data_IF_279876383305
#
_entry.id   IF_279876383305
#
_cell.length_a   1.000
_cell.length_b   1.000
_cell.length_c   1.000
_cell.angle_alpha   90.00
_cell.angle_beta   90.00
_cell.angle_gamma   90.00
#
_symmetry.space_group_name_H-M   'P 1'
#
loop_
_entity.id
_entity.type
_entity.pdbx_description
1 polymer ?
#
# COMPACT_ATOMS: atom_id res chain seq x y z
N UNK A 1 -1.07 43.08 52.70
CA UNK A 1 -1.84 43.32 51.17
C UNK A 1 -1.06 43.31 50.32
N UNK A 2 -0.42 42.49 49.53
CA UNK A 2 1.16 42.66 48.45
C UNK A 2 0.19 42.13 47.59
N UNK A 3 0.11 42.40 46.38
CA UNK A 3 -0.48 42.11 44.98
C UNK A 3 0.30 40.93 44.07
N UNK A 4 -0.26 39.94 43.90
CA UNK A 4 0.38 39.11 42.84
C UNK A 4 0.62 39.51 41.38
N UNK A 5 1.42 39.60 41.18
CA UNK A 5 1.90 40.20 39.70
C UNK A 5 1.96 38.57 39.29
N UNK A 6 1.02 38.05 38.20
CA UNK A 6 1.69 36.89 36.83
C UNK A 6 1.62 37.93 35.58
N UNK A 7 2.93 37.12 36.17
CA UNK A 7 3.56 37.81 34.26
C UNK A 7 3.47 36.50 33.12
N UNK A 8 3.10 37.03 32.14
CA UNK A 8 2.82 35.81 30.93
C UNK A 8 4.36 35.00 30.26
N UNK A 9 3.71 34.03 30.84
CA UNK A 9 4.60 32.71 30.39
C UNK A 9 4.25 32.39 28.74
N UNK A 10 5.18 33.10 27.92
CA UNK A 10 4.96 32.60 26.55
C UNK A 10 5.94 31.49 26.57
N UNK A 11 5.65 30.42 26.72
CA UNK A 11 5.89 28.95 25.74
C UNK A 11 6.18 29.53 24.66
N UNK A 12 7.20 29.42 23.98
CA UNK A 12 6.87 29.81 22.51
C UNK A 12 7.24 28.12 22.32
N UNK A 13 6.26 27.06 21.95
CA UNK A 13 6.05 25.87 21.34
C UNK A 13 6.67 26.13 19.63
N UNK A 14 7.93 25.98 19.43
CA UNK A 14 8.77 25.51 18.32
C UNK A 14 8.49 24.25 18.02
N UNK A 15 7.38 24.68 17.11
CA UNK A 15 6.29 23.53 16.25
C UNK A 15 7.76 23.46 15.23
N UNK A 16 8.43 22.58 15.14
CA UNK A 16 9.81 22.59 14.23
C UNK A 16 9.23 21.47 13.10
N UNK A 17 7.93 22.17 12.19
CA UNK A 17 7.47 21.16 11.46
C UNK A 17 9.02 20.67 10.65
N UNK A 18 9.27 19.35 10.84
CA UNK A 18 9.96 18.45 10.35
C UNK A 18 9.33 18.55 9.03
N UNK A 19 9.95 19.65 7.95
CA UNK A 19 9.50 19.97 6.13
C UNK A 19 10.57 18.81 5.80
N UNK A 20 9.52 17.51 5.58
CA UNK A 20 10.46 16.68 4.43
C UNK A 20 10.56 17.31 3.22
N UNK A 21 11.85 17.93 2.93
CA UNK A 21 12.28 18.05 1.52
C UNK A 21 12.34 17.38 1.06
N UNK A 22 10.96 17.54 -0.15
CA UNK A 22 11.64 16.87 -1.56
C UNK A 22 12.36 16.96 -2.80
N UNK A 23 13.65 16.30 -1.99
CA UNK A 23 14.63 16.12 -2.79
C UNK A 23 14.37 14.74 -4.27
N UNK A 24 14.55 15.65 -5.09
CA UNK A 24 14.63 14.56 -6.54
C UNK A 24 15.83 13.89 -6.25
N UNK A 25 15.19 12.80 -6.72
CA UNK A 25 16.41 11.32 -6.40
C UNK A 25 17.25 11.44 -7.51
N UNK A 26 18.51 11.41 -6.71
CA UNK A 26 19.93 11.09 -8.02
C UNK A 26 19.73 10.03 -8.17
N UNK A 27 20.80 9.83 -9.39
CA UNK A 27 20.75 8.31 -9.52
C UNK A 27 21.19 7.26 -8.54
N UNK A 28 20.74 6.51 -8.41
CA UNK A 28 20.94 5.41 -7.35
C UNK A 28 22.45 5.15 -7.11
N UNK A 29 22.87 5.01 -5.65
CA UNK A 29 24.58 4.62 -5.17
C UNK A 29 24.40 3.38 -4.53
N UNK A 30 24.55 2.43 -5.33
CA UNK A 30 24.81 1.39 -4.78
C UNK A 30 25.68 0.78 -3.41
N UNK A 31 26.31 1.90 -3.24
CA UNK A 31 26.94 1.89 -1.97
C UNK A 31 26.28 2.37 -0.65
N UNK A 32 25.46 3.27 -1.08
CA UNK A 32 24.75 3.81 0.25
C UNK A 32 23.32 3.03 0.54
N UNK A 33 23.24 2.61 -0.77
CA UNK A 33 21.39 1.67 -0.62
C UNK A 33 21.97 0.49 -0.73
N UNK A 34 21.82 -0.42 0.44
CA UNK A 34 22.01 -1.60 0.07
C UNK A 34 20.90 -2.41 1.28
N UNK A 35 20.65 -3.50 0.70
CA UNK A 35 19.40 -4.77 0.97
C UNK A 35 19.72 -4.47 2.68
N UNK A 36 20.62 -4.71 3.15
CA UNK A 36 20.53 -5.19 4.76
C UNK A 36 19.90 -3.63 5.56
N UNK A 37 20.03 -2.74 4.66
CA UNK A 37 19.19 -1.11 5.28
C UNK A 37 18.17 -1.03 4.72
N UNK A 38 17.32 -2.38 4.01
CA UNK A 38 15.75 -2.41 3.31
C UNK A 38 15.86 -1.32 2.10
N UNK A 39 16.93 -0.90 1.09
CA UNK A 39 17.24 -0.33 0.35
C UNK A 39 17.67 -1.46 -1.21
N UNK A 40 16.86 -1.18 -2.23
CA UNK A 40 17.52 -1.85 -3.07
C UNK A 40 17.63 -0.71 -4.43
N UNK A 41 18.17 -0.54 -4.98
CA UNK A 41 18.49 -0.30 -6.97
C UNK A 41 17.28 -0.69 -7.54
N UNK A 42 16.89 0.05 -8.74
CA UNK A 42 16.35 -0.54 -9.85
C UNK A 42 17.27 -1.40 -10.55
N UNK A 43 17.27 -2.25 -10.86
CA UNK A 43 18.35 -3.55 -11.50
C UNK A 43 17.16 -4.44 -12.31
N UNK A 44 17.41 -5.32 -13.05
CA UNK A 44 17.12 -6.21 -13.86
C UNK A 44 18.36 -7.69 -13.41
N UNK A 45 18.85 -7.28 -12.48
CA UNK A 45 19.59 -8.17 -12.25
C UNK A 45 19.28 -9.03 -11.14
N UNK A 46 18.96 -10.57 -10.39
CA UNK A 46 18.38 -11.20 -9.40
C UNK A 46 18.94 -10.30 -8.17
N UNK A 47 18.14 -10.63 -7.15
CA UNK A 47 18.82 -9.87 -6.12
C UNK A 47 19.70 -10.77 -5.02
N UNK A 48 20.53 -10.84 -4.45
CA UNK A 48 21.59 -10.95 -3.68
C UNK A 48 22.79 -11.67 -4.68
N UNK A 49 23.17 -11.41 -5.73
CA UNK A 49 23.78 -11.80 -6.73
C UNK A 49 23.62 -13.50 -7.18
N UNK A 50 22.16 -13.93 -6.91
CA UNK A 50 22.16 -15.06 -7.43
C UNK A 50 22.07 -15.48 -9.03
N UNK A 51 22.19 -16.38 -9.54
CA UNK A 51 22.29 -16.67 -10.61
C UNK A 51 21.18 -16.83 -11.06
N UNK A 52 20.29 -16.59 -12.46
CA UNK A 52 19.08 -16.49 -12.70
C UNK A 52 18.50 -18.40 -12.84
N UNK A 53 19.30 -19.16 -13.04
CA UNK A 53 19.05 -20.80 -12.83
C UNK A 53 18.51 -21.30 -11.51
N UNK A 54 19.14 -20.41 -10.32
CA UNK A 54 18.52 -20.70 -8.72
C UNK A 54 17.71 -19.70 -8.38
N UNK A 55 17.17 -18.57 -8.89
CA UNK A 55 16.10 -17.89 -9.00
C UNK A 55 15.19 -18.80 -8.78
N UNK A 56 14.02 -18.70 -7.38
CA UNK A 56 12.70 -18.89 -7.39
C UNK A 56 12.18 -17.85 -8.58
N UNK A 57 10.83 -18.64 -9.45
CA UNK A 57 10.28 -17.94 -10.03
C UNK A 57 8.84 -17.47 -9.42
N UNK A 58 8.70 -16.17 -8.88
CA UNK A 58 7.28 -15.60 -8.14
C UNK A 58 6.25 -15.34 -9.28
N UNK A 59 5.43 -15.50 -8.82
CA UNK A 59 4.08 -15.37 -9.63
C UNK A 59 3.16 -14.68 -8.95
N UNK A 60 2.52 -13.16 -9.00
CA UNK A 60 1.42 -12.66 -8.42
C UNK A 60 0.70 -12.76 -9.01
N UNK A 61 -0.28 -13.44 -8.16
CA UNK A 61 -2.13 -13.11 -8.88
C UNK A 61 -2.49 -11.91 -8.30
N UNK A 62 -3.09 -10.78 -9.30
CA UNK A 62 -3.41 -9.71 -8.32
C UNK A 62 -4.67 -9.79 -9.00
N UNK A 63 -5.90 -9.08 -7.84
CA UNK A 63 -7.57 -8.43 -8.31
C UNK A 63 -7.38 -7.21 -7.69
N UNK A 64 -8.09 -6.35 -9.12
CA UNK A 64 -8.43 -5.41 -8.47
C UNK A 64 -9.62 -4.51 -8.52
N UNK A 65 -10.40 -3.71 -7.35
CA UNK A 65 -11.60 -3.06 -7.02
C UNK A 65 -12.17 -3.92 -6.58
N UNK A 66 -13.87 -3.63 -6.26
CA UNK A 66 -14.72 -4.27 -5.18
C UNK A 66 -14.80 -5.65 -5.33
N UNK A 67 -14.48 -6.20 -3.67
CA UNK A 67 -15.02 -8.00 -3.71
C UNK A 67 -16.39 -7.83 -3.02
N UNK A 68 -17.19 -8.60 -4.32
CA UNK A 68 -18.58 -9.12 -4.35
C UNK A 68 -19.26 -10.19 -4.24
N UNK A 69 -20.33 -10.86 -3.85
CA UNK A 69 -20.85 -12.02 -4.21
C UNK A 69 -20.48 -12.63 -5.81
N UNK A 70 -20.51 -11.78 -6.48
CA UNK A 70 -20.35 -12.42 -8.09
C UNK A 70 -18.80 -12.90 -8.41
N UNK A 71 -17.94 -11.93 -7.31
CA UNK A 71 -16.61 -12.63 -7.96
C UNK A 71 -16.20 -13.67 -7.13
N UNK A 72 -16.79 -14.11 -5.59
CA UNK A 72 -16.31 -15.21 -4.88
C UNK A 72 -16.48 -16.19 -5.33
N UNK A 73 -17.43 -16.68 -6.14
CA UNK A 73 -17.89 -18.33 -6.89
C UNK A 73 -16.43 -18.80 -7.90
N UNK A 74 -15.40 -17.40 -8.39
CA UNK A 74 -14.46 -17.84 -8.92
C UNK A 74 -13.08 -17.58 -7.94
N UNK A 75 -13.56 -16.88 -7.05
CA UNK A 75 -11.94 -17.14 -6.28
C UNK A 75 -12.03 -17.82 -5.24
N UNK A 76 -13.03 -18.59 -4.95
CA UNK A 76 -12.92 -19.74 -3.82
C UNK A 76 -12.99 -20.47 -4.56
N UNK A 77 -12.95 -20.97 -5.96
CA UNK A 77 -12.64 -22.18 -6.97
C UNK A 77 -10.93 -21.98 -7.38
N UNK A 78 -10.63 -20.98 -7.67
CA UNK A 78 -9.42 -20.44 -7.92
C UNK A 78 -8.14 -20.54 -6.69
N UNK A 79 -8.45 -20.36 -5.91
CA UNK A 79 -7.57 -20.65 -4.59
C UNK A 79 -8.32 -21.38 -3.47
N UNK A 80 -8.89 -22.27 -3.71
CA UNK A 80 -9.36 -24.21 -3.49
C UNK A 80 -7.89 -24.59 -2.72
N UNK A 81 -7.66 -24.72 -1.81
CA UNK A 81 -7.10 -24.59 -0.78
C UNK A 81 -6.45 -26.66 -0.83
N UNK A 82 -7.41 -27.35 -1.49
CA UNK A 82 -7.50 -28.70 -1.95
C UNK A 82 -6.86 -28.58 -3.50
N UNK A 83 -6.81 -27.72 -4.27
CA UNK A 83 -6.93 -27.67 -5.69
C UNK A 83 -5.50 -27.16 -5.90
N UNK A 84 -5.31 -25.92 -5.78
CA UNK A 84 -4.52 -24.51 -5.64
C UNK A 84 -3.15 -24.84 -4.49
N UNK A 85 -2.19 -25.82 -4.64
CA UNK A 85 -1.28 -25.65 -4.00
C UNK A 85 0.05 -25.74 -4.75
N UNK A 86 1.12 -24.77 -4.07
CA UNK A 86 2.31 -24.55 -4.40
C UNK A 86 2.91 -25.90 -4.88
N UNK A 87 3.87 -26.32 -5.56
CA UNK A 87 4.04 -27.74 -5.80
C UNK A 87 5.64 -27.78 -5.17
N UNK A 88 6.41 -26.87 -5.17
CA UNK A 88 7.37 -27.10 -4.78
C UNK A 88 7.61 -26.82 -2.71
N UNK A 89 6.58 -25.95 -2.87
CA UNK A 89 6.77 -26.47 -1.13
C UNK A 89 5.45 -27.20 -0.08
N UNK A 90 4.29 -27.11 -1.11
CA UNK A 90 2.67 -27.55 -0.70
C UNK A 90 2.11 -26.35 -0.09
N UNK A 91 2.65 -25.29 -0.18
CA UNK A 91 1.54 -24.29 0.50
C UNK A 91 0.59 -24.16 -0.34
N UNK A 92 -0.73 -23.59 0.27
CA UNK A 92 -2.11 -22.62 -0.47
C UNK A 92 -1.35 -21.80 -1.10
N UNK A 93 -1.88 -21.95 -2.55
CA UNK A 93 -1.41 -20.61 -3.44
C UNK A 93 -2.40 -19.52 -2.74
N UNK A 94 -2.02 -18.01 -2.59
CA UNK A 94 -2.48 -16.96 -2.27
C UNK A 94 -2.59 -16.09 -3.46
N UNK A 95 -3.75 -14.93 -3.25
CA UNK A 95 -3.57 -13.62 -4.47
C UNK A 95 -3.62 -12.46 -3.46
N UNK A 96 -3.32 -11.21 -4.28
CA UNK A 96 -3.14 -10.31 -3.13
C UNK A 96 -4.37 -9.44 -3.82
N UNK A 97 -5.28 -8.83 -3.69
CA UNK A 97 -6.76 -8.03 -3.83
C UNK A 97 -6.16 -6.55 -3.50
N UNK A 98 -6.25 -6.11 -4.26
CA UNK A 98 -6.31 -4.32 -4.22
C UNK A 98 -7.46 -3.98 -4.32
N UNK A 99 -8.29 -3.91 -3.48
CA UNK A 99 -9.97 -3.53 -3.17
C UNK A 99 -9.90 -1.88 -2.91
N UNK A 100 -11.31 -1.38 -3.19
CA UNK A 100 -11.93 -0.49 -3.28
C UNK A 100 -13.13 -0.45 -2.59
N UNK A 101 -13.27 0.35 -1.45
CA UNK A 101 -14.26 0.41 -0.97
C UNK A 101 -15.74 1.02 -1.55
N UNK A 102 -15.69 1.38 -2.56
CA UNK A 102 -17.05 1.49 -3.21
C UNK A 102 -17.62 0.14 -3.75
N UNK A 103 -18.99 -0.31 -2.95
CA UNK A 103 -19.86 -1.72 -3.25
C UNK A 103 -18.93 -3.11 -2.97
N UNK A 104 -17.65 -2.96 -1.79
CA UNK A 104 -17.67 -4.16 -1.11
C UNK A 104 -18.13 -4.53 0.23
N UNK A 105 -17.98 -5.31 -0.21
CA UNK A 105 -18.97 -6.61 0.63
C UNK A 105 -17.13 -7.02 1.77
N UNK A 106 -17.26 -6.23 3.14
CA UNK A 106 -15.99 -6.22 3.76
C UNK A 106 -15.95 -7.62 4.98
N UNK A 107 -17.62 -8.32 4.60
CA UNK A 107 -17.52 -9.91 5.61
C UNK A 107 -16.84 -10.90 3.99
N UNK A 108 -17.02 -10.50 2.98
CA UNK A 108 -16.04 -11.42 1.74
C UNK A 108 -14.75 -11.46 1.61
N UNK A 109 -14.16 -9.75 1.92
CA UNK A 109 -12.84 -9.40 2.22
C UNK A 109 -12.18 -9.96 3.49
N UNK A 110 -12.66 -10.30 4.59
CA UNK A 110 -12.62 -11.32 6.02
C UNK A 110 -12.05 -12.11 5.47
N UNK A 111 -13.14 -13.15 4.80
CA UNK A 111 -13.12 -14.76 3.83
C UNK A 111 -11.88 -14.64 3.52
N UNK A 112 -11.59 -13.90 2.34
CA UNK A 112 -10.18 -13.74 1.51
C UNK A 112 -9.08 -13.54 2.09
N UNK A 113 -9.03 -13.00 3.11
CA UNK A 113 -7.93 -12.44 4.04
C UNK A 113 -7.68 -13.89 4.87
N UNK A 114 -8.59 -14.26 6.08
CA UNK A 114 -8.76 -15.93 6.80
C UNK A 114 -8.27 -16.49 5.66
N UNK A 115 -7.85 -16.71 5.10
CA UNK A 115 -7.53 -17.87 4.15
C UNK A 115 -6.24 -18.05 3.95
N UNK A 116 -5.64 -16.45 3.63
CA UNK A 116 -3.77 -16.32 3.84
C UNK A 116 -3.77 -15.53 2.50
N UNK A 117 -4.93 -14.85 1.87
CA UNK A 117 -5.04 -14.10 0.87
C UNK A 117 -4.47 -12.69 0.90
N UNK A 118 -3.67 -11.75 0.89
CA UNK A 118 -3.25 -10.29 1.07
C UNK A 118 -4.13 -9.11 0.62
N UNK A 119 -4.61 -8.66 1.13
CA UNK A 119 -5.42 -7.35 1.21
C UNK A 119 -4.73 -5.55 1.40
N UNK A 120 -4.39 -5.46 0.23
CA UNK A 120 -4.11 -4.02 -0.35
C UNK A 120 -5.46 -2.98 -0.35
N UNK A 121 -4.92 -1.51 -0.34
CA UNK A 121 -5.89 -0.51 -0.92
C UNK A 121 -6.14 -0.48 -2.43
N UNK A 122 -6.99 -0.17 -2.57
CA UNK A 122 -7.32 1.22 -4.08
C UNK A 122 -7.99 1.75 -4.22
N UNK A 123 -8.18 2.48 -3.36
CA UNK A 123 -8.50 3.51 -2.43
C UNK A 123 -10.21 3.93 -2.20
N UNK A 124 -10.64 4.72 -1.37
CA UNK A 124 -12.11 4.35 -0.84
C UNK A 124 -12.97 5.03 -2.45
N UNK A 125 -12.65 6.29 -3.14
CA UNK A 125 -13.63 6.50 -4.04
C UNK A 125 -13.52 6.19 -5.24
N UNK A 126 -12.54 5.11 -5.73
CA UNK A 126 -11.69 4.84 -7.00
C UNK A 126 -12.49 5.41 -8.24
N UNK A 127 -12.52 6.80 -8.05
CA UNK A 127 -13.13 8.23 -9.50
C UNK A 127 -12.79 7.75 -10.63
N UNK A 128 -13.37 7.42 -11.71
CA UNK A 128 -13.28 7.30 -12.82
C UNK A 128 -12.84 7.68 -13.26
N UNK A 129 -12.00 7.23 -14.51
CA UNK A 129 -11.49 7.34 -15.83
C UNK A 129 -11.10 8.85 -16.05
N UNK A 130 -12.55 9.39 -16.31
CA UNK A 130 -12.50 10.52 -17.17
C UNK A 130 -11.62 12.08 -16.21
N UNK A 131 -11.79 11.83 -14.70
CA UNK A 131 -11.23 12.55 -14.21
C UNK A 131 -9.59 12.13 -13.64
N UNK A 132 -8.45 10.90 -14.55
CA UNK A 132 -6.90 11.05 -14.42
C UNK A 132 -6.63 12.49 -13.57
N UNK A 133 -6.64 13.89 -14.09
CA UNK A 133 -6.31 14.64 -13.41
C UNK A 133 -6.88 14.84 -11.82
N UNK A 134 -7.77 14.08 -11.25
CA UNK A 134 -7.84 14.35 -9.82
C UNK A 134 -6.77 13.45 -9.00
N UNK A 135 -6.57 12.45 -9.48
CA UNK A 135 -5.55 11.55 -9.27
C UNK A 135 -4.12 12.22 -8.86
N UNK A 136 -3.75 13.06 -10.33
CA UNK A 136 -2.34 13.63 -10.31
C UNK A 136 -2.42 15.33 -9.60
N UNK A 137 -3.77 15.53 -9.60
CA UNK A 137 -3.66 16.80 -8.64
C UNK A 137 -3.75 16.97 -6.69
N UNK A 138 -3.80 15.50 -6.52
CA UNK A 138 -3.57 14.74 -4.71
C UNK A 138 -2.72 15.10 -4.33
N UNK A 139 -2.63 16.54 -3.57
CA UNK A 139 -1.29 16.53 -2.43
C UNK A 139 -1.20 15.62 -1.66
N UNK A 140 -0.38 15.36 -0.48
CA UNK A 140 -0.25 14.43 0.71
C UNK A 140 -1.53 14.04 1.31
N UNK A 141 -2.61 15.07 1.73
CA UNK A 141 -3.51 14.88 2.48
C UNK A 141 -5.00 14.70 1.56
N UNK A 142 -4.78 14.16 0.19
CA UNK A 142 -5.77 14.02 -0.59
C UNK A 142 -5.76 12.87 -0.66
N UNK A 143 -4.37 11.96 -0.86
CA UNK A 143 -3.56 10.50 -0.60
C UNK A 143 -4.15 10.11 0.18
N UNK A 144 -3.90 10.60 1.55
CA UNK A 144 -3.95 10.05 2.97
C UNK A 144 -5.68 9.79 3.05
N UNK A 145 -6.50 10.53 2.81
CA UNK A 145 -7.82 10.51 3.27
C UNK A 145 -8.83 9.23 1.91
N UNK A 146 -7.87 8.94 0.54
CA UNK A 146 -8.30 7.83 0.06
C UNK A 146 -7.70 6.58 0.86
N UNK A 147 -6.60 6.69 0.97
CA UNK A 147 -5.43 5.42 1.06
C UNK A 147 -5.51 5.08 2.61
N UNK A 148 -5.44 5.84 3.34
CA UNK A 148 -5.46 5.75 4.92
C UNK A 148 -6.77 5.46 5.04
N UNK A 149 -7.96 6.36 4.86
CA UNK A 149 -8.97 6.42 5.01
C UNK A 149 -9.72 4.74 4.39
N UNK A 150 -9.21 4.03 3.19
CA UNK A 150 -10.15 2.99 3.38
C UNK A 150 -9.01 1.90 4.14
N UNK A 151 -8.25 1.76 4.38
CA UNK A 151 -7.54 1.07 5.63
C UNK A 151 -7.84 1.25 6.78
N UNK A 152 -8.87 2.48 7.27
CA UNK A 152 -9.82 1.85 8.68
C UNK A 152 -10.88 1.74 8.48
N UNK A 153 -11.80 2.06 6.92
CA UNK A 153 -12.42 0.92 6.32
C UNK A 153 -12.36 -0.56 6.48
N UNK A 154 -10.99 -0.74 5.84
CA UNK A 154 -10.61 -2.52 5.91
C UNK A 154 -10.75 -2.89 7.79
N UNK A 155 -9.93 -2.41 8.31
CA UNK A 155 -9.83 -2.11 9.74
C UNK A 155 -11.27 -2.77 10.79
N UNK A 156 -12.21 -1.89 9.89
CA UNK A 156 -12.90 -1.39 11.03
C UNK A 156 -14.29 -2.32 10.15
N UNK A 157 -14.13 -2.71 9.15
CA UNK A 157 -15.43 -3.73 9.06
C UNK A 157 -15.40 -5.03 8.57
N UNK A 158 -13.85 -4.97 8.20
CA UNK A 158 -13.45 -6.38 7.70
C UNK A 158 -12.64 -7.02 8.56
N UNK A 159 -12.00 -6.36 9.69
CA UNK A 159 -11.71 -6.71 11.11
C UNK A 159 -9.92 -7.01 11.00
N UNK A 160 -9.58 -6.64 9.82
CA UNK A 160 -8.40 -6.69 9.27
C UNK A 160 -7.07 -5.55 10.00
N UNK A 161 -6.25 -6.07 10.61
CA UNK A 161 -5.29 -5.51 11.24
C UNK A 161 -4.67 -4.31 10.52
N UNK A 162 -4.17 -2.96 11.11
CA UNK A 162 -3.60 -1.96 9.83
C UNK A 162 -2.46 -2.72 9.33
N UNK A 163 -1.91 -3.38 9.89
CA UNK A 163 -0.06 -4.04 9.93
C UNK A 163 -0.32 -5.17 8.95
N UNK A 164 -1.41 -5.43 8.68
CA UNK A 164 -1.73 -6.63 7.35
C UNK A 164 -1.70 -5.79 5.95
N UNK A 165 -2.56 -4.93 5.97
CA UNK A 165 -2.91 -3.73 5.05
C UNK A 165 -1.57 -3.00 4.56
N UNK A 166 -0.21 -3.66 4.17
CA UNK A 166 0.72 -2.66 3.73
C UNK A 166 1.01 -2.58 2.34
N UNK A 167 0.35 -2.64 1.57
CA UNK A 167 0.25 -2.47 0.23
C UNK A 167 -0.96 -1.47 -0.56
N UNK A 168 -0.21 -0.82 -1.76
CA UNK A 168 -1.47 -0.31 -2.46
C UNK A 168 -1.06 0.31 -3.46
N UNK A 169 -2.52 -0.17 -4.56
CA UNK A 169 -2.20 0.72 -5.74
C UNK A 169 -3.17 1.36 -6.27
N UNK A 170 -2.36 2.49 -6.82
CA UNK A 170 -3.43 4.16 -7.38
C UNK A 170 -4.41 3.35 -7.88
N UNK A 171 -5.39 3.59 -8.27
CA UNK A 171 -6.72 3.89 -9.50
C UNK A 171 -6.08 4.37 -10.88
N UNK A 172 -6.77 3.34 -12.11
CA UNK A 172 -5.93 3.77 -13.54
C UNK A 172 -4.41 3.75 -13.22
N UNK A 173 -3.58 3.28 -12.61
CA UNK A 173 -2.25 3.02 -12.60
C UNK A 173 -1.66 4.53 -12.46
N UNK A 174 -1.80 5.88 -12.06
CA UNK A 174 -1.67 6.91 -11.76
C UNK A 174 -0.96 7.18 -10.50
N UNK A 175 0.34 7.11 -10.95
CA UNK A 175 1.30 6.92 -9.59
C UNK A 175 1.21 8.21 -8.61
N UNK A 176 0.54 9.51 -8.81
CA UNK A 176 0.10 10.10 -7.69
C UNK A 176 1.34 10.68 -7.37
N UNK A 177 2.37 11.08 -8.24
CA UNK A 177 3.89 11.48 -7.96
C UNK A 177 4.47 11.61 -6.79
N UNK A 178 5.27 12.53 -6.39
CA UNK A 178 6.08 12.31 -4.90
C UNK A 178 5.37 12.98 -3.52
N UNK A 179 3.40 12.78 -3.61
CA UNK A 179 2.61 13.17 -2.83
C UNK A 179 2.43 11.72 -2.24
N UNK A 180 2.06 10.71 -3.16
CA UNK A 180 1.20 9.64 -3.25
C UNK A 180 2.73 8.70 -2.21
N UNK A 181 3.78 8.94 -2.72
CA UNK A 181 4.95 8.08 -2.08
C UNK A 181 5.10 8.98 -0.48
N UNK A 182 5.11 9.95 -0.52
CA UNK A 182 5.01 10.68 0.62
C UNK A 182 4.03 10.63 1.62
N UNK A 183 2.92 10.28 1.52
CA UNK A 183 1.99 9.86 2.24
C UNK A 183 1.98 8.37 2.55
N UNK A 184 2.09 7.33 1.73
CA UNK A 184 2.74 5.99 1.86
C UNK A 184 3.54 5.64 2.94
N UNK A 185 4.75 6.38 3.20
CA UNK A 185 5.85 6.59 3.85
C UNK A 185 5.39 6.86 4.92
N UNK A 186 5.00 8.15 5.28
CA UNK A 186 4.48 8.69 7.04
C UNK A 186 3.29 7.64 7.45
N UNK A 187 2.54 6.77 6.69
CA UNK A 187 1.42 6.05 7.21
C UNK A 187 1.73 4.36 7.51
N UNK A 188 2.80 4.25 7.06
CA UNK A 188 3.51 2.63 7.20
C UNK A 188 3.44 1.41 5.86
N UNK A 189 2.65 2.50 4.60
CA UNK A 189 2.33 1.13 3.65
C UNK A 189 4.33 1.21 3.00
N UNK A 190 4.30 0.15 2.81
CA UNK A 190 5.88 -0.49 2.70
C UNK A 190 5.60 -0.84 1.18
N UNK A 191 4.67 -0.96 0.02
CA UNK A 191 5.09 -1.08 -1.35
C UNK A 191 3.69 -0.08 -2.35
N UNK A 192 3.91 0.10 -3.03
CA UNK A 192 3.01 0.53 -4.37
C UNK A 192 3.27 -0.16 -5.80
N UNK A 193 2.16 -0.71 -6.22
CA UNK A 193 1.59 -1.45 -6.99
C UNK A 193 1.57 -0.73 -8.60
N UNK A 194 1.92 0.26 -8.56
CA UNK A 194 1.27 1.28 -9.77
C UNK A 194 2.01 1.76 -11.36
N UNK A 195 3.19 2.03 -10.29
CA UNK A 195 4.22 2.37 -11.30
C UNK A 195 4.67 1.51 -12.79
N UNK A 196 3.88 1.90 -13.91
CA UNK A 196 4.56 1.14 -14.79
C UNK A 196 6.14 1.77 -15.79
N UNK A 197 6.76 0.78 -15.84
CA UNK A 197 7.99 1.66 -16.72
C UNK A 197 8.47 1.36 -17.76
N UNK A 198 8.07 2.07 -18.95
CA UNK A 198 8.91 1.77 -20.46
C UNK A 198 9.40 1.24 -20.52
#
# INVERSE_FOLDING_TARGET
>A
MTRYALGPFFIALCIQRCYVAESIATTCDPNKCRSRDNCACMSTKPPGNLNVSDMPQFVMLTFDDAIREQNMEFYRKLLDPGRSRNRANGCNMAATFFVSAGYTDYSLVYEIHSVGSKIAIHSITSRHRDNLTYWRALDVAGWEAEFVGERDLLRDYALIPDEDVIGARAPYLESGNGSAYTMMRQNGFVYDSSLCIE
#
